data_IF_545449640267
#
_entry.id   IF_545449640267
#
_cell.length_a   1.000
_cell.length_b   1.000
_cell.length_c   1.000
_cell.angle_alpha   90.00
_cell.angle_beta   90.00
_cell.angle_gamma   90.00
#
_symmetry.space_group_name_H-M   'P 1'
#
loop_
_entity.id
_entity.type
_entity.pdbx_description
1 polymer ?
#
# COMPACT_ATOMS: atom_id res chain seq x y z
N UNK A 1 31.78 0.10 9.28
CA UNK A 1 31.64 0.22 10.64
C UNK A 1 30.57 -0.96 11.12
N UNK A 2 30.73 -1.61 12.00
CA UNK A 2 30.61 -3.28 12.45
C UNK A 2 29.44 -3.25 13.20
N UNK A 3 28.11 -3.04 12.98
CA UNK A 3 27.13 -2.92 13.69
C UNK A 3 27.22 -5.27 13.96
N UNK A 4 27.37 -5.22 15.13
CA UNK A 4 27.48 -6.44 15.87
C UNK A 4 25.96 -6.77 16.14
N UNK A 5 25.56 -7.78 16.25
CA UNK A 5 24.17 -8.03 16.29
C UNK A 5 23.99 -7.63 17.96
N UNK A 6 22.92 -6.66 18.56
CA UNK A 6 22.32 -5.98 19.43
C UNK A 6 21.32 -7.73 20.06
N UNK A 7 22.06 -8.00 21.06
CA UNK A 7 21.72 -9.11 21.80
C UNK A 7 20.46 -8.77 22.66
N UNK A 8 19.47 -8.92 22.54
CA UNK A 8 17.80 -8.63 22.92
C UNK A 8 17.96 -9.03 24.84
N UNK A 9 18.65 -9.81 24.22
CA UNK A 9 18.55 -10.50 26.12
C UNK A 9 19.35 -10.23 26.76
N UNK A 10 20.25 -9.22 26.76
CA UNK A 10 21.19 -8.52 27.15
C UNK A 10 20.63 -6.93 27.89
N UNK A 11 19.24 -6.31 27.17
CA UNK A 11 18.76 -5.36 27.25
C UNK A 11 17.68 -5.31 28.74
N UNK A 12 17.57 -3.68 29.14
CA UNK A 12 16.72 -3.72 30.31
C UNK A 12 15.18 -3.59 29.85
N UNK A 13 14.00 -3.72 30.80
CA UNK A 13 12.81 -4.31 31.15
C UNK A 13 12.28 -2.70 29.99
N UNK A 14 13.22 -1.97 30.78
CA UNK A 14 12.79 -0.22 30.05
C UNK A 14 12.80 0.05 28.79
N UNK A 15 14.61 -0.20 28.23
CA UNK A 15 14.87 -0.35 26.98
C UNK A 15 13.75 -1.05 25.57
N UNK A 16 13.61 -2.50 26.50
CA UNK A 16 12.76 -3.49 25.44
C UNK A 16 11.31 -2.85 25.35
N UNK A 17 10.66 -2.23 26.45
CA UNK A 17 9.70 -1.67 26.01
C UNK A 17 9.65 -0.50 25.32
N UNK A 18 10.49 0.35 25.34
CA UNK A 18 10.78 1.37 24.44
C UNK A 18 10.99 0.68 23.03
N UNK A 19 11.48 0.22 22.90
CA UNK A 19 12.11 -0.67 21.42
C UNK A 19 10.49 -1.46 20.53
N UNK A 20 9.88 -2.02 21.74
CA UNK A 20 8.63 -2.68 21.50
C UNK A 20 7.61 -1.51 20.60
N UNK A 21 7.29 -0.40 21.84
CA UNK A 21 6.49 1.33 21.62
C UNK A 21 7.04 1.54 19.95
N UNK A 22 8.25 1.45 19.93
CA UNK A 22 9.15 2.52 18.24
C UNK A 22 8.56 1.40 16.79
N UNK A 23 8.74 0.02 17.57
CA UNK A 23 8.13 -1.03 16.10
C UNK A 23 6.54 -1.17 16.20
N UNK A 24 5.82 -0.88 17.41
CA UNK A 24 4.16 -0.69 17.07
C UNK A 24 4.06 0.30 16.53
N UNK A 25 4.44 1.32 16.49
CA UNK A 25 4.18 3.05 15.99
C UNK A 25 4.80 2.57 14.25
N UNK A 26 5.93 2.23 14.30
CA UNK A 26 6.17 1.66 12.92
C UNK A 26 5.48 0.87 12.07
N UNK A 27 4.68 -0.41 12.65
CA UNK A 27 3.91 -0.89 11.97
C UNK A 27 2.78 -0.52 11.96
N UNK A 28 2.17 0.53 12.48
CA UNK A 28 0.73 0.85 12.30
C UNK A 28 1.42 1.87 11.20
N UNK A 29 2.65 2.68 10.78
CA UNK A 29 2.89 3.89 10.21
C UNK A 29 2.27 2.73 8.49
N UNK A 30 3.28 1.72 8.39
CA UNK A 30 3.78 0.69 7.12
C UNK A 30 2.84 0.24 7.08
N UNK A 31 1.62 -0.48 7.51
CA UNK A 31 0.45 -1.13 7.38
C UNK A 31 -0.75 0.06 6.97
N UNK A 32 -0.41 1.61 7.51
CA UNK A 32 -1.73 2.49 6.91
C UNK A 32 -1.04 3.08 5.01
N UNK A 33 0.25 3.10 5.26
CA UNK A 33 1.24 2.57 4.25
C UNK A 33 0.78 1.94 2.75
N UNK A 34 1.02 0.28 3.12
CA UNK A 34 0.37 -0.42 2.45
C UNK A 34 -0.97 -0.29 1.57
N UNK A 35 -2.00 0.01 2.95
CA UNK A 35 -2.85 0.03 2.95
C UNK A 35 -3.82 1.37 1.50
N UNK A 36 -2.75 2.35 1.95
CA UNK A 36 -3.10 3.48 0.38
C UNK A 36 -2.28 3.01 -0.93
N UNK A 37 -1.67 2.30 -1.25
CA UNK A 37 -0.51 1.73 -1.73
C UNK A 37 -1.67 0.65 -2.57
N UNK A 38 -2.26 0.14 -1.62
CA UNK A 38 -3.28 -1.05 -2.40
C UNK A 38 -3.99 -0.87 -3.30
N UNK A 39 -4.55 0.47 -2.61
CA UNK A 39 -5.94 1.23 -3.10
C UNK A 39 -5.76 2.14 -4.11
N UNK A 40 -4.48 2.63 -4.59
CA UNK A 40 -4.20 3.25 -5.56
C UNK A 40 -3.89 1.90 -6.91
N UNK A 41 -3.25 0.69 -6.47
CA UNK A 41 -3.38 0.08 -7.23
C UNK A 41 -4.78 -0.41 -7.73
N UNK A 42 -5.08 -0.85 -7.13
CA UNK A 42 -6.84 -1.00 -7.20
C UNK A 42 -7.16 0.32 -7.94
N UNK A 43 -7.63 1.37 -7.93
CA UNK A 43 -7.81 2.28 -9.26
C UNK A 43 -7.25 2.12 -10.43
N UNK A 44 -5.81 2.28 -9.85
CA UNK A 44 -4.71 1.94 -12.07
C UNK A 44 -5.69 0.41 -12.21
N UNK A 45 -5.97 -0.20 -11.66
CA UNK A 45 -6.51 -1.30 -12.65
C UNK A 45 -7.76 -1.31 -13.01
N UNK A 46 -8.92 -0.23 -12.45
CA UNK A 46 -10.21 -0.23 -12.24
C UNK A 46 -9.79 0.55 -14.20
N UNK A 47 -8.69 2.00 -13.96
CA UNK A 47 -8.48 2.54 -15.51
C UNK A 47 -7.91 1.94 -16.51
N UNK A 48 -7.27 1.03 -16.26
CA UNK A 48 -7.18 0.02 -17.48
C UNK A 48 -8.44 -0.37 -17.85
N UNK A 49 -9.27 -1.09 -17.43
CA UNK A 49 -10.57 -1.93 -17.44
C UNK A 49 -11.10 -0.47 -18.12
N UNK A 50 -11.57 0.39 -17.64
CA UNK A 50 -12.13 1.49 -18.01
C UNK A 50 -12.01 2.27 -19.45
N UNK A 51 -10.89 1.90 -19.77
CA UNK A 51 -10.17 2.08 -21.17
C UNK A 51 -10.45 1.07 -22.34
N UNK A 52 -10.22 -0.20 -21.94
CA UNK A 52 -10.40 -1.44 -22.69
C UNK A 52 -11.72 -1.47 -22.95
N UNK A 53 -12.97 -1.51 -21.56
CA UNK A 53 -14.50 -1.31 -21.89
C UNK A 53 -14.93 -0.21 -23.04
N UNK A 54 -14.90 1.14 -22.00
CA UNK A 54 -15.35 2.39 -22.20
C UNK A 54 -14.75 2.65 -23.39
N UNK A 55 -13.46 2.79 -23.90
CA UNK A 55 -13.20 3.83 -24.68
C UNK A 55 -12.61 2.68 -26.17
N UNK A 56 -13.19 1.54 -26.28
CA UNK A 56 -12.82 0.63 -27.25
C UNK A 56 -13.89 0.70 -28.60
N UNK A 57 -13.02 0.39 -30.04
CA UNK A 57 -14.13 0.50 -31.03
C UNK A 57 -15.44 0.24 -30.81
N UNK A 58 -16.07 -0.58 -30.35
CA UNK A 58 -17.11 -1.08 -30.15
C UNK A 58 -18.17 -0.27 -29.97
N UNK A 59 -17.89 0.90 -28.81
CA UNK A 59 -19.05 1.79 -28.11
C UNK A 59 -18.60 2.94 -29.30
N UNK A 60 -17.99 3.31 -30.17
CA UNK A 60 -17.87 4.35 -31.71
C UNK A 60 -19.34 4.00 -31.78
N UNK A 61 -20.27 5.88 -32.19
CA UNK A 61 -21.41 5.86 -32.23
C UNK A 61 -22.58 5.18 -31.64
N UNK A 62 -22.24 4.70 -30.30
CA UNK A 62 -23.45 4.09 -29.23
C UNK A 62 -23.44 5.16 -28.50
N UNK A 63 -24.94 4.93 -27.75
CA UNK A 63 -25.36 6.31 -26.68
C UNK A 63 -24.77 5.65 -25.39
N UNK A 64 -24.03 6.49 -24.74
CA UNK A 64 -23.51 5.62 -23.25
C UNK A 64 -24.18 6.87 -22.12
N UNK A 65 -24.53 6.33 -21.17
CA UNK A 65 -25.30 7.39 -20.15
C UNK A 65 -23.92 7.89 -19.31
N UNK A 66 -23.93 9.12 -19.27
CA UNK A 66 -22.61 10.10 -18.36
C UNK A 66 -23.35 10.57 -17.50
N UNK A 67 -23.01 10.21 -16.28
CA UNK A 67 -23.37 10.93 -14.64
C UNK A 67 -23.15 12.21 -14.78
N UNK A 68 -24.07 13.02 -14.18
CA UNK A 68 -23.72 14.79 -13.69
C UNK A 68 -23.76 14.48 -12.29
N UNK A 69 -24.76 13.64 -11.60
CA UNK A 69 -24.96 13.65 -10.45
C UNK A 69 -25.27 12.44 -10.26
N UNK A 70 -25.27 12.35 -8.47
CA UNK A 70 -25.70 10.75 -7.81
C UNK A 70 -26.82 10.10 -8.76
N UNK A 71 -27.70 10.82 -8.86
CA UNK A 71 -29.16 10.37 -9.38
C UNK A 71 -29.42 10.69 -11.05
N UNK A 72 -28.64 11.67 -11.69
CA UNK A 72 -28.88 12.19 -12.83
C UNK A 72 -28.33 11.70 -13.98
N UNK A 73 -28.39 11.11 -15.11
CA UNK A 73 -27.88 10.10 -16.17
C UNK A 73 -28.03 10.80 -17.48
N UNK A 74 -26.88 11.37 -17.95
CA UNK A 74 -27.64 12.15 -19.18
C UNK A 74 -26.70 11.41 -20.62
N UNK A 75 -27.70 10.89 -21.68
CA UNK A 75 -27.33 10.19 -23.05
C UNK A 75 -26.20 10.97 -23.80
N UNK A 76 -25.03 10.37 -23.90
CA UNK A 76 -24.05 10.53 -24.92
C UNK A 76 -23.33 10.05 -25.85
N UNK A 77 -22.45 10.73 -26.38
CA UNK A 77 -21.58 9.62 -27.06
C UNK A 77 -20.11 10.07 -27.26
N UNK A 78 -19.59 9.09 -27.80
CA UNK A 78 -17.67 9.09 -27.45
C UNK A 78 -17.69 9.92 -29.10
N UNK A 79 -17.22 10.96 -28.69
CA UNK A 79 -15.99 11.62 -29.70
C UNK A 79 -14.98 11.33 -30.37
N UNK A 80 -14.08 10.89 -29.26
CA UNK A 80 -13.00 9.81 -29.57
C UNK A 80 -12.47 8.76 -28.98
N UNK A 81 -12.54 7.52 -29.47
CA UNK A 81 -11.89 6.52 -28.91
C UNK A 81 -10.62 5.87 -29.09
N UNK A 82 -9.78 6.80 -29.89
CA UNK A 82 -8.30 6.41 -29.94
C UNK A 82 -7.51 7.15 -28.87
N UNK A 83 -8.10 8.37 -27.87
CA UNK A 83 -7.44 9.48 -27.39
C UNK A 83 -7.98 9.30 -25.86
N UNK A 84 -7.01 9.46 -25.05
CA UNK A 84 -7.78 9.60 -23.22
C UNK A 84 -6.57 10.67 -22.55
N UNK A 85 -7.66 11.26 -21.94
CA UNK A 85 -7.19 12.20 -20.68
C UNK A 85 -6.49 11.93 -19.70
N UNK A 86 -4.81 11.47 -19.27
CA UNK A 86 -4.44 11.20 -18.42
C UNK A 86 -3.86 11.99 -17.74
N UNK A 87 -4.19 11.60 -16.37
CA UNK A 87 -3.40 12.49 -14.67
C UNK A 87 -2.39 12.17 -14.72
N UNK A 88 -1.15 12.91 -14.75
CA UNK A 88 -0.05 12.93 -14.60
C UNK A 88 0.73 13.15 -13.25
N UNK A 89 -0.08 13.89 -12.24
CA UNK A 89 -0.02 14.43 -11.16
C UNK A 89 0.36 15.95 -10.65
N UNK A 90 0.18 16.60 -9.77
CA UNK A 90 0.68 17.84 -10.01
C UNK A 90 -0.37 19.00 -10.54
N UNK A 91 -1.80 17.91 -10.72
CA UNK A 91 -2.49 18.63 -11.72
C UNK A 91 -2.43 18.93 -12.90
N UNK A 92 -1.33 18.45 -13.79
CA UNK A 92 -1.78 18.43 -14.96
C UNK A 92 -1.91 16.91 -15.66
N UNK A 93 -2.37 17.50 -16.47
CA UNK A 93 -3.14 16.12 -17.63
C UNK A 93 -2.71 16.29 -18.99
N UNK A 94 -2.16 15.14 -19.42
CA UNK A 94 -2.09 14.49 -21.28
C UNK A 94 -2.76 13.98 -21.74
N UNK A 95 -2.85 14.48 -22.88
CA UNK A 95 -3.72 13.76 -23.90
C UNK A 95 -3.02 12.37 -24.53
N UNK A 96 -3.36 11.52 -24.40
CA UNK A 96 -2.51 9.96 -24.59
C UNK A 96 -3.15 8.86 -25.94
N UNK A 97 -2.56 8.43 -26.36
CA UNK A 97 -3.13 7.18 -27.28
C UNK A 97 -3.75 6.39 -26.25
N UNK A 98 -5.21 5.83 -26.43
CA UNK A 98 -5.61 4.61 -25.34
C UNK A 98 -4.50 3.30 -25.08
N UNK A 99 -3.56 2.86 -26.09
CA UNK A 99 -2.44 1.97 -26.05
C UNK A 99 -1.47 2.87 -25.17
N UNK A 100 -1.05 4.06 -25.56
CA UNK A 100 -0.03 4.56 -24.42
C UNK A 100 -0.37 4.80 -23.10
N UNK A 101 -1.65 5.19 -23.14
CA UNK A 101 -2.59 4.99 -21.40
C UNK A 101 -2.97 3.72 -20.77
N UNK A 102 -2.93 2.60 -21.76
CA UNK A 102 -2.47 1.07 -20.79
C UNK A 102 -1.45 1.04 -20.91
N UNK A 103 -0.37 0.67 -21.78
CA UNK A 103 0.92 0.47 -20.79
C UNK A 103 1.94 1.61 -20.24
N UNK A 104 1.00 2.72 -19.75
CA UNK A 104 1.32 4.23 -18.96
C UNK A 104 0.53 3.36 -17.15
N UNK A 105 -0.58 3.21 -17.57
CA UNK A 105 -1.42 2.80 -16.07
C UNK A 105 -0.54 0.81 -15.81
N UNK A 106 -0.30 -0.19 -16.93
CA UNK A 106 0.30 -1.42 -15.99
C UNK A 106 1.69 -0.89 -16.04
N UNK A 107 2.49 -0.20 -16.46
CA UNK A 107 3.38 0.08 -15.69
C UNK A 107 3.79 0.39 -13.77
N UNK A 108 2.78 1.53 -13.88
CA UNK A 108 2.22 2.12 -12.41
C UNK A 108 1.75 1.29 -11.62
N UNK A 109 1.24 -0.11 -12.09
CA UNK A 109 0.73 -1.03 -11.69
C UNK A 109 1.71 -1.97 -10.92
N UNK A 110 2.71 -2.16 -11.95
CA UNK A 110 4.26 -3.00 -11.56
C UNK A 110 4.15 -2.07 -10.85
N UNK A 111 5.01 -0.97 -10.68
CA UNK A 111 5.73 -0.15 -9.91
C UNK A 111 5.57 -0.26 -8.56
N UNK A 112 4.16 -0.55 -8.22
CA UNK A 112 3.45 -0.72 -6.90
C UNK A 112 3.23 -1.90 -6.75
N UNK A 113 3.39 -2.92 -7.34
CA UNK A 113 3.34 -4.51 -7.06
C UNK A 113 4.54 -4.66 -6.27
N UNK A 114 5.96 -3.89 -7.04
CA UNK A 114 7.09 -4.12 -6.69
C UNK A 114 7.10 -3.79 -5.31
N UNK A 115 6.77 -2.03 -4.54
CA UNK A 115 6.73 -1.43 -3.95
C UNK A 115 5.75 -2.43 -2.88
N UNK A 116 4.70 -2.59 -2.95
CA UNK A 116 3.71 -3.55 -2.05
C UNK A 116 4.93 -4.62 -1.51
N UNK A 117 5.08 -5.81 -2.24
CA UNK A 117 6.31 -6.85 -2.05
C UNK A 117 7.40 -6.73 -0.98
N UNK A 118 8.07 -5.48 -1.55
CA UNK A 118 9.19 -4.52 -0.63
C UNK A 118 8.39 -4.50 0.54
N UNK A 119 7.25 -3.83 0.85
CA UNK A 119 7.09 -3.24 1.97
C UNK A 119 6.09 -4.94 3.22
N UNK A 120 5.27 -5.77 2.19
CA UNK A 120 5.34 -6.78 3.08
C UNK A 120 6.07 -7.43 3.76
N UNK A 121 7.31 -7.64 2.99
CA UNK A 121 8.45 -8.25 3.51
C UNK A 121 8.99 -7.46 5.04
N UNK A 122 9.05 -6.24 4.99
CA UNK A 122 9.33 -5.31 5.69
C UNK A 122 8.66 -5.63 7.22
N UNK A 123 6.87 -5.10 6.85
CA UNK A 123 5.97 -5.63 7.85
C UNK A 123 6.02 -7.17 8.32
N UNK A 124 6.61 -8.34 7.55
CA UNK A 124 6.75 -9.57 8.45
C UNK A 124 7.82 -9.86 9.19
N UNK A 125 8.87 -8.98 8.68
CA UNK A 125 10.35 -8.74 9.55
C UNK A 125 10.20 -8.05 10.84
N UNK A 126 9.11 -7.05 10.99
CA UNK A 126 9.05 -6.67 12.10
C UNK A 126 8.20 -6.90 12.67
N UNK A 127 6.85 -7.90 12.36
CA UNK A 127 6.11 -8.26 13.39
C UNK A 127 7.17 -9.57 14.13
N UNK A 128 7.64 -10.23 13.46
CA UNK A 128 9.02 -11.26 14.34
C UNK A 128 9.87 -10.37 15.12
N UNK A 129 10.04 -9.52 14.59
CA UNK A 129 11.04 -8.76 15.64
C UNK A 129 9.83 -8.90 16.81
N UNK A 130 8.94 -7.57 16.88
CA UNK A 130 8.26 -7.69 17.88
C UNK A 130 7.81 -8.80 18.62
N UNK A 131 7.37 -10.16 18.21
CA UNK A 131 7.03 -11.25 18.54
C UNK A 131 8.66 -12.17 19.50
N UNK A 132 9.67 -11.90 19.40
CA UNK A 132 10.97 -11.99 19.66
C UNK A 132 11.37 -11.16 20.91
N UNK A 133 10.62 -9.60 20.80
CA UNK A 133 10.98 -8.78 21.89
C UNK A 133 9.81 -8.90 23.29
N UNK A 134 8.94 -9.24 22.82
CA UNK A 134 7.55 -10.13 23.85
C UNK A 134 7.93 -11.06 24.40
N UNK A 135 8.44 -11.55 23.94
CA UNK A 135 8.99 -13.61 24.24
C UNK A 135 10.16 -13.08 25.13
N UNK A 136 11.09 -12.05 24.91
CA UNK A 136 11.98 -11.68 26.11
C UNK A 136 11.62 -11.36 26.89
N UNK A 137 10.63 -10.12 26.84
CA UNK A 137 10.40 -9.56 28.21
C UNK A 137 9.23 -10.24 28.97
N UNK A 138 8.26 -11.00 28.22
CA UNK A 138 7.58 -12.82 29.29
C UNK A 138 8.94 -13.25 30.31
N UNK A 139 9.73 -13.59 29.35
CA UNK A 139 10.87 -14.31 30.43
C UNK A 139 11.52 -13.68 31.21
N UNK A 140 12.14 -12.46 30.96
CA UNK A 140 12.27 -11.62 32.08
C UNK A 140 11.54 -11.10 32.83
N UNK A 141 10.53 -10.83 33.24
CA UNK A 141 9.23 -11.12 33.76
C UNK A 141 9.38 -11.98 34.86
N UNK A 142 9.41 -13.05 34.51
CA UNK A 142 8.85 -14.50 34.76
C UNK A 142 10.06 -14.64 35.93
N UNK A 143 11.41 -14.47 35.34
CA UNK A 143 12.45 -14.94 36.02
C UNK A 143 12.87 -13.53 37.14
N UNK A 144 12.21 -12.17 37.01
CA UNK A 144 12.62 -11.24 38.04
C UNK A 144 11.47 -11.88 38.87
N UNK A 145 10.31 -11.77 39.10
CA UNK A 145 9.59 -12.62 39.44
C UNK A 145 9.62 -13.46 41.18
N UNK A 146 10.14 -15.01 40.11
CA UNK A 146 10.82 -15.93 40.64
C UNK A 146 11.67 -15.75 42.18
N UNK A 147 12.52 -13.97 41.75
CA UNK A 147 13.21 -14.02 42.75
C UNK A 147 12.60 -13.37 43.84
N UNK A 148 11.77 -12.59 44.07
CA UNK A 148 10.48 -12.42 45.11
C UNK A 148 9.96 -13.19 46.14
N UNK A 149 9.88 -14.21 45.66
CA UNK A 149 9.06 -15.37 46.41
C UNK A 149 9.71 -15.88 46.89
N UNK A 150 11.63 -16.09 47.10
CA UNK A 150 12.46 -16.87 47.86
C UNK A 150 13.63 -16.27 48.75
N UNK A 151 12.57 -14.86 49.64
CA UNK A 151 13.13 -14.07 50.62
C UNK A 151 11.86 -13.59 51.79
#
# INVERSE_FOLDING_TARGET
>A
NTRAPVDITSLSMQQLSQIKKQFEDELTHLSNSFTQLRAAQVKFRECLRSIELGVSGKVKGKPILVPLTASLYVPGTLADTENVIVDVGTGFYVEKSTKDATGFYESKVEDLAVNLKALEKILQEKNDGLRMIEDVLRQKVISSGTTSSAS
#
